data_IF_699320066131
#
_entry.id   IF_699320066131
#
_cell.length_a   1.000
_cell.length_b   1.000
_cell.length_c   1.000
_cell.angle_alpha   90.00
_cell.angle_beta   90.00
_cell.angle_gamma   90.00
#
_symmetry.space_group_name_H-M   'P 1'
#
loop_
_entity.id
_entity.type
_entity.pdbx_description
1 polymer ?
#
# COMPACT_ATOMS: atom_id res chain seq x y z
N UNK A 1 -3.07 7.67 -41.77
CA UNK A 1 -2.25 8.27 -40.54
C UNK A 1 -3.56 8.07 -39.66
N UNK A 2 -3.40 6.94 -39.08
CA UNK A 2 -5.06 6.81 -37.87
C UNK A 2 -4.73 6.77 -36.79
N UNK A 3 -4.82 7.01 -35.67
CA UNK A 3 -4.93 7.34 -34.03
C UNK A 3 -3.67 6.53 -33.00
N UNK A 4 -3.84 8.12 -32.82
CA UNK A 4 -2.97 7.82 -31.22
C UNK A 4 -3.71 9.20 -30.85
N UNK A 5 -4.89 8.53 -30.22
CA UNK A 5 -5.45 9.41 -29.30
C UNK A 5 -6.36 8.03 -28.51
N UNK A 6 -6.61 8.32 -26.73
CA UNK A 6 -6.97 7.49 -26.13
C UNK A 6 -5.78 6.44 -25.49
N UNK A 7 -4.78 6.92 -24.32
CA UNK A 7 -4.55 6.04 -23.58
C UNK A 7 -4.44 6.97 -22.15
N UNK A 8 -5.24 7.88 -21.70
CA UNK A 8 -4.90 8.83 -20.06
C UNK A 8 -6.17 8.95 -19.34
N UNK A 9 -6.71 7.42 -18.86
CA UNK A 9 -8.27 7.31 -18.02
C UNK A 9 -8.00 6.49 -17.41
N UNK A 10 -7.05 6.81 -16.17
CA UNK A 10 -7.26 6.04 -14.80
C UNK A 10 -6.16 7.01 -13.73
N UNK A 11 -7.05 6.96 -12.82
CA UNK A 11 -6.73 7.40 -11.14
C UNK A 11 -6.80 8.79 -10.86
N UNK A 12 -7.51 9.61 -11.35
CA UNK A 12 -8.18 10.46 -10.04
C UNK A 12 -8.53 9.83 -8.78
N UNK A 13 -7.79 9.09 -7.90
CA UNK A 13 -8.23 8.94 -6.98
C UNK A 13 -8.00 10.11 -5.53
N UNK A 14 -8.45 11.40 -6.24
CA UNK A 14 -8.62 12.23 -5.21
C UNK A 14 -9.71 12.34 -4.53
N UNK A 15 -9.65 12.28 -2.63
CA UNK A 15 -10.88 11.80 -1.84
C UNK A 15 -12.31 12.28 -2.27
N UNK A 16 -13.21 11.72 -2.38
CA UNK A 16 -14.45 12.13 -1.97
C UNK A 16 -15.49 10.68 -1.02
N UNK A 17 -15.18 11.13 -0.38
CA UNK A 17 -16.41 10.09 0.77
C UNK A 17 -16.66 11.29 1.82
N UNK A 18 -18.17 11.78 1.91
CA UNK A 18 -19.22 12.61 2.44
C UNK A 18 -20.44 12.07 1.58
N UNK A 19 -20.97 10.97 2.31
CA UNK A 19 -21.99 10.15 1.83
C UNK A 19 -22.85 10.76 3.63
N UNK A 20 -23.27 11.52 3.45
CA UNK A 20 -24.33 12.12 4.84
C UNK A 20 -25.34 10.57 5.11
N UNK A 21 -24.81 9.83 5.95
CA UNK A 21 -25.69 8.96 6.95
C UNK A 21 -26.20 9.72 7.88
N UNK A 22 -27.82 10.38 7.49
CA UNK A 22 -28.41 10.83 8.29
C UNK A 22 -29.50 9.78 9.16
N UNK A 23 -28.87 9.26 10.48
CA UNK A 23 -29.34 8.28 11.38
C UNK A 23 -30.54 8.85 11.70
N UNK A 24 -31.71 9.03 11.51
CA UNK A 24 -33.30 9.35 12.09
C UNK A 24 -33.06 8.27 13.28
N UNK A 25 -32.84 8.79 14.68
CA UNK A 25 -32.76 8.19 15.56
C UNK A 25 -34.66 8.39 15.92
N UNK A 26 -35.10 7.09 16.24
CA UNK A 26 -36.44 6.92 16.77
C UNK A 26 -36.23 7.02 17.98
N UNK A 27 -36.54 8.01 19.27
CA UNK A 27 -36.38 8.31 20.42
C UNK A 27 -37.42 7.06 21.10
N UNK A 28 -37.23 7.15 22.63
CA UNK A 28 -38.18 6.05 23.08
C UNK A 28 -39.62 7.25 23.68
N UNK A 29 -40.81 6.78 23.72
CA UNK A 29 -41.94 7.20 24.48
C UNK A 29 -42.01 6.88 25.78
N UNK A 30 -42.87 8.11 26.56
CA UNK A 30 -43.34 8.10 27.72
C UNK A 30 -42.31 7.50 28.69
N UNK A 31 -43.07 8.64 30.10
CA UNK A 31 -44.21 9.47 30.38
C UNK A 31 -43.66 9.84 31.73
N UNK A 32 -44.74 11.38 31.85
CA UNK A 32 -44.80 11.36 32.77
C UNK A 32 -43.71 13.15 33.71
N UNK A 33 -44.34 13.99 33.62
CA UNK A 33 -45.36 15.08 34.14
C UNK A 33 -44.91 16.08 35.09
N UNK A 34 -45.75 17.40 34.88
CA UNK A 34 -45.76 18.76 35.68
C UNK A 34 -45.35 19.68 35.67
N UNK A 35 -45.87 20.25 35.70
CA UNK A 35 -45.26 22.06 36.05
C UNK A 35 -45.08 23.69 35.64
N UNK A 36 -45.92 24.00 34.00
CA UNK A 36 -46.01 25.37 34.15
C UNK A 36 -44.91 26.47 35.09
N UNK A 37 -44.34 27.60 34.09
CA UNK A 37 -44.80 29.19 34.57
C UNK A 37 -44.11 29.79 33.54
N UNK A 38 -45.22 30.76 32.88
CA UNK A 38 -45.67 32.20 32.09
C UNK A 38 -44.05 32.73 32.13
N UNK A 39 -44.03 33.74 30.86
CA UNK A 39 -44.52 34.76 30.68
C UNK A 39 -43.43 35.44 29.16
N UNK A 40 -44.34 36.46 28.75
CA UNK A 40 -44.38 36.98 27.22
C UNK A 40 -43.06 37.86 27.06
N UNK A 41 -42.39 37.79 26.14
CA UNK A 41 -42.85 39.22 24.83
C UNK A 41 -41.76 39.06 24.04
N UNK A 42 -42.94 39.81 22.66
CA UNK A 42 -42.20 39.93 21.32
C UNK A 42 -41.40 41.11 20.90
N UNK A 43 -40.17 41.40 20.25
CA UNK A 43 -40.53 42.49 19.29
C UNK A 43 -39.48 42.43 18.11
N UNK A 44 -39.55 41.86 16.81
CA UNK A 44 -39.18 42.42 15.38
C UNK A 44 -38.09 43.40 15.05
N UNK A 45 -37.57 42.46 14.36
CA UNK A 45 -36.96 43.88 13.16
C UNK A 45 -35.79 42.68 12.27
N UNK A 46 -36.64 42.91 11.03
CA UNK A 46 -35.21 42.84 9.69
C UNK A 46 -34.18 43.24 9.49
N UNK A 47 -33.33 43.00 9.07
CA UNK A 47 -33.05 43.06 7.50
C UNK A 47 -31.71 42.78 7.04
N UNK A 48 -31.53 41.22 6.23
CA UNK A 48 -30.11 41.43 5.53
C UNK A 48 -29.92 39.86 4.87
N UNK A 49 -30.09 40.02 3.54
CA UNK A 49 -29.66 39.21 2.43
C UNK A 49 -28.92 39.31 2.29
N UNK A 50 -27.35 38.02 2.08
CA UNK A 50 -26.25 38.38 1.46
C UNK A 50 -26.17 36.98 1.00
N UNK A 51 -26.09 36.46 -0.45
CA UNK A 51 -24.99 35.60 -0.89
C UNK A 51 -23.43 35.28 -0.14
N UNK A 52 -23.59 33.86 -0.16
CA UNK A 52 -21.63 34.08 -0.48
C UNK A 52 -21.46 33.52 -1.58
N UNK A 53 -20.28 34.27 -2.27
CA UNK A 53 -20.28 33.86 -3.52
C UNK A 53 -19.40 32.64 -3.37
N UNK A 54 -19.77 32.15 -4.48
CA UNK A 54 -19.15 30.42 -4.57
C UNK A 54 -17.44 30.86 -4.98
N UNK A 55 -16.55 31.40 -4.40
CA UNK A 55 -15.46 30.81 -4.63
C UNK A 55 -15.00 29.92 -4.76
N UNK A 56 -14.54 29.43 -6.08
CA UNK A 56 -14.46 28.21 -6.76
C UNK A 56 -13.22 28.28 -6.46
N UNK A 57 -12.43 27.17 -5.35
CA UNK A 57 -11.25 26.62 -5.65
C UNK A 57 -10.61 25.56 -6.52
N UNK A 58 -9.60 26.38 -7.20
CA UNK A 58 -9.01 25.52 -8.34
C UNK A 58 -8.40 24.30 -7.65
N UNK A 59 -8.57 23.15 -7.76
CA UNK A 59 -7.82 22.33 -7.73
C UNK A 59 -6.03 21.91 -8.29
N UNK A 60 -5.04 22.87 -7.51
CA UNK A 60 -4.32 22.34 -7.83
C UNK A 60 -3.80 21.15 -7.53
N UNK A 61 -3.21 20.66 -9.40
CA UNK A 61 -3.09 18.92 -9.24
C UNK A 61 -1.37 19.06 -9.28
N UNK A 62 -1.07 18.80 -7.33
CA UNK A 62 -0.08 18.32 -7.77
C UNK A 62 1.03 17.39 -8.16
N UNK A 63 1.70 17.86 -8.57
CA UNK A 63 2.46 16.82 -9.76
C UNK A 63 3.07 15.89 -8.84
N UNK A 64 3.34 14.44 -9.58
CA UNK A 64 3.03 13.43 -8.65
C UNK A 64 5.05 13.18 -8.71
N UNK A 65 5.51 12.74 -7.58
CA UNK A 65 6.84 12.47 -7.29
C UNK A 65 7.57 11.67 -8.60
N UNK A 66 6.82 10.59 -9.55
CA UNK A 66 7.51 9.99 -10.21
C UNK A 66 6.72 9.70 -11.35
N UNK A 67 7.27 9.68 -12.30
CA UNK A 67 6.92 9.56 -13.78
C UNK A 67 6.25 7.69 -13.98
N UNK A 68 5.31 7.81 -14.84
CA UNK A 68 4.99 6.52 -14.98
C UNK A 68 4.96 6.15 -16.68
N UNK A 69 6.07 4.97 -17.18
CA UNK A 69 6.55 4.93 -18.27
C UNK A 69 6.21 3.62 -19.06
N UNK A 70 6.64 3.14 -20.21
CA UNK A 70 6.42 1.83 -20.34
C UNK A 70 7.84 1.19 -20.27
N UNK A 71 8.17 0.21 -19.95
CA UNK A 71 8.75 -1.20 -19.10
C UNK A 71 10.11 -0.75 -20.07
N UNK A 72 10.08 -1.19 -21.08
CA UNK A 72 11.08 -1.07 -22.35
C UNK A 72 11.97 0.73 -21.73
N UNK A 73 11.28 1.82 -21.63
CA UNK A 73 12.11 3.14 -21.75
C UNK A 73 12.33 3.28 -19.78
N UNK A 74 11.90 2.34 -18.87
CA UNK A 74 11.73 2.92 -17.54
C UNK A 74 13.25 3.02 -17.07
N UNK A 75 13.66 3.68 -16.20
CA UNK A 75 14.88 3.81 -15.17
C UNK A 75 14.15 4.03 -14.27
N UNK A 76 15.50 3.99 -13.25
CA UNK A 76 15.28 4.03 -11.70
C UNK A 76 14.81 4.94 -11.25
N UNK A 77 13.63 4.51 -10.10
CA UNK A 77 12.94 5.95 -10.01
C UNK A 77 11.51 6.10 -10.57
N UNK A 78 11.33 5.49 -12.06
CA UNK A 78 10.48 5.54 -12.45
C UNK A 78 9.17 4.33 -12.11
N UNK A 79 8.37 5.03 -12.26
CA UNK A 79 7.17 3.63 -12.28
C UNK A 79 6.60 2.91 -13.60
N UNK A 80 6.54 1.93 -13.69
CA UNK A 80 5.46 1.14 -14.67
C UNK A 80 4.40 0.38 -13.82
N UNK A 81 3.67 0.09 -15.45
CA UNK A 81 1.89 -0.86 -14.95
C UNK A 81 2.74 -2.14 -15.40
N UNK A 82 2.29 -3.29 -14.46
CA UNK A 82 2.04 -4.60 -15.06
C UNK A 82 1.60 -5.58 -14.03
N UNK A 83 0.43 -6.20 -14.40
CA UNK A 83 -0.47 -6.94 -13.64
C UNK A 83 -1.85 -6.09 -13.43
N UNK A 84 -2.84 -6.34 -12.28
CA UNK A 84 -3.51 -5.87 -11.76
C UNK A 84 -4.21 -6.77 -10.45
N UNK A 85 -4.37 -6.02 -9.36
CA UNK A 85 -5.36 -6.91 -8.37
C UNK A 85 -6.39 -5.82 -8.22
N UNK A 86 -7.05 -6.60 -6.85
CA UNK A 86 -8.17 -5.60 -6.16
C UNK A 86 -7.43 -5.05 -5.17
N UNK A 87 -7.55 -3.45 -5.23
CA UNK A 87 -6.78 -2.29 -4.58
C UNK A 87 -7.64 -1.58 -3.55
N UNK A 88 -9.14 -1.45 -4.04
CA UNK A 88 -10.31 -0.61 -3.79
C UNK A 88 -10.89 -1.12 -2.79
N UNK A 89 -11.12 -1.91 -3.07
CA UNK A 89 -11.86 -3.08 -1.96
C UNK A 89 -13.47 -3.55 -2.37
N UNK A 90 -14.17 -2.77 -3.86
CA UNK A 90 -15.41 -3.23 -4.98
C UNK A 90 -15.02 -3.50 -5.96
N UNK A 91 -15.02 -5.36 -5.49
CA UNK A 91 -14.80 -6.37 -6.65
C UNK A 91 -15.60 -6.34 -7.79
N UNK A 92 -16.83 -5.79 -7.36
CA UNK A 92 -17.87 -5.12 -8.84
C UNK A 92 -17.18 -4.53 -9.12
N UNK A 93 -16.05 -3.42 -9.82
CA UNK A 93 -15.26 -2.51 -10.63
C UNK A 93 -14.41 -3.47 -11.55
N UNK A 94 -14.20 -4.40 -11.13
CA UNK A 94 -12.98 -5.57 -11.39
C UNK A 94 -11.29 -5.13 -10.85
N UNK A 95 -10.37 -5.45 -10.80
CA UNK A 95 -9.08 -4.92 -10.57
C UNK A 95 -8.37 -3.85 -11.27
N UNK A 96 -8.13 -3.52 -10.08
CA UNK A 96 -7.05 -1.98 -10.48
C UNK A 96 -5.50 -2.25 -11.34
N UNK A 97 -5.30 -1.66 -11.89
CA UNK A 97 -3.60 -1.66 -12.27
C UNK A 97 -2.74 -1.79 -11.34
N UNK A 98 -1.75 -2.62 -11.05
CA UNK A 98 -0.52 -2.51 -10.50
C UNK A 98 0.80 -1.62 -10.98
N UNK A 99 1.12 -0.70 -9.94
CA UNK A 99 2.25 0.48 -10.03
C UNK A 99 3.55 -0.80 -9.64
N UNK A 100 4.61 -0.19 -10.22
CA UNK A 100 5.05 -0.96 -9.68
C UNK A 100 7.01 0.67 -9.67
N UNK A 101 6.84 0.74 -8.57
CA UNK A 101 8.90 1.55 -8.60
C UNK A 101 10.15 0.53 -9.05
N UNK A 102 10.81 1.18 -10.01
CA UNK A 102 11.86 0.82 -10.54
C UNK A 102 12.60 0.95 -9.27
N UNK A 103 13.69 -0.16 -8.81
CA UNK A 103 15.09 0.30 -8.11
C UNK A 103 15.80 -0.25 -8.68
N UNK A 104 15.76 -1.10 -9.64
CA UNK A 104 16.90 -1.34 -10.59
C UNK A 104 17.06 -1.26 -11.90
N UNK A 105 18.22 -1.78 -13.05
CA UNK A 105 18.32 -1.68 -13.87
C UNK A 105 19.79 -2.61 -14.27
N UNK A 106 19.27 -3.75 -14.82
CA UNK A 106 20.55 -4.46 -15.06
C UNK A 106 20.57 -4.78 -16.62
N UNK A 107 21.21 -4.52 -17.21
CA UNK A 107 20.60 -4.52 -19.08
C UNK A 107 19.16 -4.50 -19.02
N UNK A 108 18.67 -5.38 -19.43
CA UNK A 108 17.18 -5.51 -20.23
C UNK A 108 16.20 -6.40 -18.88
N UNK A 109 16.43 -5.84 -17.81
CA UNK A 109 15.82 -6.21 -16.79
C UNK A 109 16.05 -5.32 -15.50
N UNK A 110 14.48 -5.17 -14.86
CA UNK A 110 14.09 -3.84 -13.73
C UNK A 110 13.81 -4.79 -13.04
N UNK A 111 14.37 -4.66 -11.84
CA UNK A 111 14.24 -4.67 -10.49
C UNK A 111 12.95 -3.49 -10.02
N UNK A 112 12.05 -4.74 -9.70
CA UNK A 112 10.84 -3.31 -9.91
C UNK A 112 10.09 -4.04 -8.50
N UNK A 113 9.30 -3.21 -7.23
CA UNK A 113 8.72 -3.32 -6.21
C UNK A 113 7.04 -2.59 -6.35
N UNK A 114 6.39 -3.14 -6.00
CA UNK A 114 5.21 -2.34 -6.03
C UNK A 114 5.04 -0.61 -5.25
N UNK A 115 4.26 0.03 -5.72
CA UNK A 115 3.93 1.82 -5.32
C UNK A 115 3.72 1.46 -4.01
N UNK A 116 2.22 0.69 -3.82
CA UNK A 116 1.45 0.63 -2.57
C UNK A 116 1.51 -0.62 -1.95
N UNK A 117 1.48 -1.25 -0.78
CA UNK A 117 0.82 -2.49 0.08
C UNK A 117 -0.11 -2.83 -0.70
N UNK A 118 0.26 -4.26 -1.26
CA UNK A 118 -1.20 -5.15 -1.97
C UNK A 118 -1.82 -5.70 -1.43
N UNK A 119 -1.84 -6.42 0.12
CA UNK A 119 -2.10 -6.81 0.92
C UNK A 119 -2.22 -6.58 2.47
N UNK A 120 -2.78 -6.70 3.37
CA UNK A 120 -2.46 -6.96 4.91
C UNK A 120 -2.35 -8.13 5.24
N UNK A 121 -1.58 -9.74 5.68
CA UNK A 121 -1.00 -10.30 6.17
C UNK A 121 -0.09 -10.77 6.56
N UNK A 122 -0.67 -12.07 7.57
CA UNK A 122 0.95 -12.38 8.58
C UNK A 122 1.93 -12.98 7.49
N UNK A 123 3.12 -12.98 8.08
CA UNK A 123 4.15 -13.63 7.49
C UNK A 123 3.97 -15.37 7.61
N UNK A 124 3.26 -15.77 8.94
CA UNK A 124 2.88 -17.28 9.05
C UNK A 124 1.90 -17.09 9.79
N UNK A 125 0.93 -18.57 9.14
CA UNK A 125 -0.46 -17.93 10.08
C UNK A 125 -0.47 -18.42 11.38
N UNK A 126 0.33 -19.31 11.77
CA UNK A 126 1.13 -20.08 13.26
C UNK A 126 1.79 -19.63 13.46
N UNK A 127 2.17 -18.86 14.73
CA UNK A 127 2.95 -18.59 15.47
C UNK A 127 4.12 -19.82 15.98
N UNK A 128 4.76 -20.43 14.70
CA UNK A 128 5.73 -21.37 14.50
C UNK A 128 7.47 -20.78 14.15
N UNK A 129 8.17 -21.03 14.50
CA UNK A 129 9.45 -20.75 13.88
C UNK A 129 9.53 -20.95 12.16
N UNK A 130 9.49 -20.66 11.38
CA UNK A 130 9.56 -20.46 9.97
C UNK A 130 10.65 -19.50 9.22
N UNK A 131 11.07 -19.61 8.01
CA UNK A 131 12.22 -18.72 7.56
C UNK A 131 11.48 -18.37 6.02
N UNK A 132 11.92 -17.29 5.74
CA UNK A 132 11.25 -17.31 4.26
C UNK A 132 11.08 -18.01 3.27
N UNK A 133 11.68 -19.16 3.41
CA UNK A 133 11.39 -20.61 2.75
C UNK A 133 10.38 -21.36 2.67
N UNK A 134 10.11 -21.29 4.03
CA UNK A 134 9.17 -22.27 4.31
C UNK A 134 7.44 -21.07 4.98
N UNK A 135 7.87 -20.20 4.49
CA UNK A 135 6.74 -18.51 5.07
C UNK A 135 5.28 -19.15 3.84
N UNK A 136 4.09 -19.12 5.18
CA UNK A 136 2.71 -19.09 4.04
C UNK A 136 3.10 -17.70 2.85
N UNK A 137 3.76 -16.58 3.60
CA UNK A 137 3.85 -15.70 2.91
C UNK A 137 4.11 -15.70 1.60
N UNK A 138 5.68 -16.66 1.50
CA UNK A 138 6.26 -16.72 0.59
C UNK A 138 5.38 -17.74 -0.29
N UNK A 139 4.56 -18.52 -0.12
CA UNK A 139 3.85 -19.46 -0.70
C UNK A 139 2.24 -18.85 -1.23
N UNK A 140 2.06 -18.00 -0.61
CA UNK A 140 1.10 -16.76 -1.38
C UNK A 140 1.48 -15.74 -2.81
N UNK A 141 2.59 -15.72 -2.17
CA UNK A 141 3.40 -14.77 -3.60
C UNK A 141 3.49 -15.41 -4.37
N UNK A 142 3.87 -16.64 -4.57
CA UNK A 142 4.53 -17.32 -5.36
C UNK A 142 3.60 -18.22 -6.57
N UNK A 143 2.31 -18.52 -5.45
CA UNK A 143 1.24 -19.11 -5.73
C UNK A 143 -0.33 -18.18 -6.53
N UNK A 144 -1.45 -18.20 -5.52
CA UNK A 144 -2.14 -17.26 -5.56
C UNK A 144 -2.31 -15.83 -5.85
N UNK A 145 -1.38 -15.13 -5.26
CA UNK A 145 -0.71 -13.51 -5.78
C UNK A 145 -0.35 -13.75 -7.12
N UNK A 146 0.54 -14.50 -7.48
CA UNK A 146 1.34 -14.41 -8.96
C UNK A 146 0.56 -14.80 -9.82
N UNK A 147 -0.28 -15.70 -9.52
CA UNK A 147 -2.11 -16.13 -10.36
C UNK A 147 -2.88 -15.70 -10.98
N UNK A 148 -2.87 -14.96 -9.55
CA UNK A 148 -4.17 -14.19 -9.89
C UNK A 148 -3.81 -12.42 -10.31
N UNK A 149 -2.90 -11.93 -10.20
CA UNK A 149 -2.42 -10.38 -10.41
C UNK A 149 -1.45 -10.55 -12.16
N UNK A 150 -1.12 -11.92 -12.50
CA UNK A 150 -0.61 -11.52 -13.88
C UNK A 150 -1.16 -12.28 -14.95
N UNK A 151 -1.41 -12.10 -16.21
CA UNK A 151 -1.65 -12.67 -17.30
C UNK A 151 -0.73 -13.82 -17.45
N UNK A 152 -0.66 -14.52 -18.62
CA UNK A 152 0.18 -15.46 -19.23
C UNK A 152 1.23 -14.81 -19.92
N UNK A 153 0.88 -13.56 -20.81
CA UNK A 153 2.01 -12.91 -21.13
C UNK A 153 3.05 -12.23 -20.60
N UNK A 154 2.04 -11.45 -19.68
CA UNK A 154 3.05 -10.65 -17.87
C UNK A 154 4.12 -11.93 -17.86
N UNK A 155 3.69 -13.23 -16.97
CA UNK A 155 4.18 -14.03 -17.00
C UNK A 155 5.16 -14.37 -17.15
N UNK A 156 5.67 -14.34 -18.35
CA UNK A 156 6.95 -14.43 -19.43
C UNK A 156 7.32 -13.62 -19.34
N UNK A 157 7.73 -12.42 -19.11
CA UNK A 157 8.37 -11.63 -18.89
C UNK A 157 9.07 -11.99 -16.98
N UNK A 158 8.30 -12.05 -16.34
CA UNK A 158 8.58 -11.58 -14.94
C UNK A 158 9.82 -13.43 -15.05
N UNK A 159 10.78 -12.51 -13.99
CA UNK A 159 12.36 -13.75 -14.50
C UNK A 159 12.22 -14.91 -12.62
N UNK A 160 12.42 -16.14 -12.68
CA UNK A 160 12.53 -16.57 -11.66
C UNK A 160 13.99 -16.17 -11.30
N UNK A 161 14.31 -16.00 -10.04
CA UNK A 161 15.36 -15.59 -9.43
C UNK A 161 15.80 -16.22 -8.20
N UNK A 162 17.13 -16.48 -8.13
CA UNK A 162 17.52 -17.20 -7.06
C UNK A 162 17.56 -15.99 -5.85
N UNK A 163 16.76 -15.83 -4.39
CA UNK A 163 16.77 -15.12 -3.53
C UNK A 163 17.58 -15.51 -2.67
N UNK A 164 18.91 -14.72 -2.11
CA UNK A 164 19.82 -15.60 -1.36
C UNK A 164 19.29 -15.13 0.09
N UNK A 165 19.40 -16.44 0.95
CA UNK A 165 19.35 -16.09 2.42
C UNK A 165 20.00 -15.71 2.80
N UNK A 166 20.07 -13.88 2.96
CA UNK A 166 20.69 -13.29 3.88
C UNK A 166 20.53 -13.38 5.60
N UNK A 167 21.78 -13.36 6.38
CA UNK A 167 21.45 -13.49 8.02
C UNK A 167 21.36 -11.61 8.48
N UNK A 168 20.66 -11.30 9.00
CA UNK A 168 20.65 -10.36 9.76
C UNK A 168 21.80 -10.15 10.46
N UNK A 169 22.44 -9.11 10.16
CA UNK A 169 23.66 -8.15 10.76
C UNK A 169 23.90 -8.28 12.16
N UNK A 170 22.42 -7.77 13.07
CA UNK A 170 22.61 -7.50 14.03
C UNK A 170 22.26 -8.61 14.98
N UNK A 171 21.48 -9.79 14.47
CA UNK A 171 20.99 -11.15 14.92
C UNK A 171 21.18 -12.14 14.30
N UNK A 172 22.90 -12.43 13.80
CA UNK A 172 23.62 -13.79 13.57
C UNK A 172 22.91 -15.36 13.91
N UNK A 173 22.38 -15.33 15.22
CA UNK A 173 22.08 -16.62 15.84
C UNK A 173 21.03 -17.25 15.30
N UNK A 174 19.92 -16.33 14.57
CA UNK A 174 18.78 -16.45 13.61
C UNK A 174 19.09 -17.07 12.47
N UNK A 175 18.91 -18.53 12.08
CA UNK A 175 19.03 -18.90 10.48
C UNK A 175 18.03 -18.32 9.99
N UNK A 176 18.55 -17.77 8.55
CA UNK A 176 17.72 -17.04 7.62
C UNK A 176 17.37 -18.33 6.67
N UNK A 177 17.05 -19.17 6.89
CA UNK A 177 16.63 -20.76 5.86
C UNK A 177 17.87 -21.05 4.67
N UNK A 178 17.38 -21.48 3.68
CA UNK A 178 17.96 -21.78 2.60
C UNK A 178 17.54 -20.62 1.32
N UNK A 179 18.56 -20.46 0.64
CA UNK A 179 17.99 -19.99 -0.45
C UNK A 179 17.02 -20.41 -1.43
N UNK A 180 16.27 -19.81 -2.37
CA UNK A 180 14.78 -19.66 -2.49
C UNK A 180 14.99 -19.78 -4.55
N UNK A 181 14.25 -20.22 -5.03
CA UNK A 181 14.16 -20.07 -6.44
C UNK A 181 12.62 -19.00 -6.80
N UNK A 182 12.69 -17.74 -6.71
CA UNK A 182 11.00 -17.27 -6.78
C UNK A 182 10.98 -16.32 -7.79
N UNK A 183 10.12 -16.06 -8.20
CA UNK A 183 8.78 -14.96 -8.99
C UNK A 183 9.09 -14.06 -8.48
N UNK A 184 8.15 -13.72 -7.26
CA UNK A 184 8.07 -12.97 -6.90
C UNK A 184 8.64 -12.91 -4.80
N UNK A 185 9.16 -12.03 -4.71
CA UNK A 185 9.60 -12.18 -3.40
C UNK A 185 9.74 -10.87 -2.56
N UNK A 186 10.20 -10.82 -1.03
CA UNK A 186 10.37 -9.57 -0.52
C UNK A 186 11.65 -8.77 -0.44
N UNK A 187 11.74 -7.81 -0.45
CA UNK A 187 13.49 -7.39 -0.15
C UNK A 187 13.89 -7.96 0.96
N UNK A 188 15.07 -7.86 1.40
CA UNK A 188 16.12 -8.36 2.50
C UNK A 188 16.24 -7.60 3.10
N UNK A 189 16.63 -7.13 4.56
CA UNK A 189 17.40 -5.66 5.07
C UNK A 189 18.50 -5.33 3.96
N UNK A 190 19.30 -6.27 3.55
CA UNK A 190 20.45 -5.59 2.67
C UNK A 190 20.48 -4.91 1.13
N UNK A 191 19.00 -5.36 0.59
CA UNK A 191 18.05 -5.01 -0.55
C UNK A 191 17.64 -3.59 -0.23
N UNK A 192 17.04 -4.04 0.71
CA UNK A 192 16.52 -2.56 1.64
C UNK A 192 17.24 -1.18 1.13
N UNK A 193 17.80 -1.47 2.32
CA UNK A 193 19.43 -0.64 2.15
C UNK A 193 20.13 -0.32 1.31
N UNK A 194 20.69 -1.11 0.67
CA UNK A 194 21.13 -0.62 -1.00
C UNK A 194 20.23 0.10 -1.83
N UNK A 195 18.57 -0.29 -2.04
CA UNK A 195 18.32 0.51 -2.76
C UNK A 195 17.69 1.58 -2.46
N UNK A 196 17.02 1.87 -1.52
CA UNK A 196 16.64 3.10 -0.66
C UNK A 196 17.61 3.66 0.16
N UNK A 197 17.78 5.27 -0.52
CA UNK A 197 18.85 5.79 0.39
C UNK A 197 18.15 6.20 1.02
N UNK A 198 17.28 7.44 1.23
CA UNK A 198 16.87 7.89 1.78
C UNK A 198 15.87 6.65 3.25
N UNK A 199 15.66 7.13 4.49
CA UNK A 199 14.88 6.10 4.87
C UNK A 199 13.20 6.66 4.30
N UNK A 200 12.81 8.18 4.13
CA UNK A 200 11.58 8.49 3.76
C UNK A 200 11.30 7.89 2.63
N UNK A 201 12.10 7.36 1.97
CA UNK A 201 11.77 6.38 0.37
C UNK A 201 11.37 5.10 0.44
N UNK A 202 11.40 3.73 2.05
CA UNK A 202 11.03 3.09 2.08
C UNK A 202 9.70 2.96 2.50
N UNK A 203 8.91 3.96 3.40
CA UNK A 203 7.93 4.00 3.46
C UNK A 203 6.72 3.58 2.30
N UNK A 204 5.54 3.52 2.73
CA UNK A 204 4.86 2.46 1.70
C UNK A 204 3.42 2.93 2.56
N UNK A 205 2.26 3.37 1.58
CA UNK A 205 1.30 3.68 1.92
C UNK A 205 0.53 2.10 1.32
N UNK A 206 -0.55 2.56 2.20
CA UNK A 206 -1.68 0.85 2.27
C UNK A 206 -2.54 1.42 0.59
N UNK A 207 -3.01 0.63 0.01
CA UNK A 207 -4.55 0.31 -0.95
C UNK A 207 -5.36 1.02 -0.10
N UNK A 208 -6.28 1.53 -0.55
CA UNK A 208 -8.10 1.51 -0.05
C UNK A 208 -8.48 -0.02 0.47
N UNK A 209 -8.44 -1.17 0.43
CA UNK A 209 -8.49 -2.42 0.46
C UNK A 209 -7.68 -2.57 1.65
N UNK A 210 -6.45 -2.46 1.61
CA UNK A 210 -5.87 -2.82 3.05
C UNK A 210 -5.86 -1.59 4.21
N UNK A 211 -6.48 -0.74 3.71
CA UNK A 211 -6.68 0.65 4.54
C UNK A 211 -8.06 -0.17 5.59
N UNK A 212 -8.87 -0.95 4.62
CA UNK A 212 -9.99 -1.66 5.69
C UNK A 212 -9.33 -2.25 6.26
N UNK A 213 -8.51 -3.10 6.26
CA UNK A 213 -8.45 -4.41 6.83
C UNK A 213 -7.45 -4.30 8.05
N UNK A 214 -6.56 -3.52 8.23
CA UNK A 214 -5.54 -3.36 9.30
C UNK A 214 -5.22 -1.32 10.19
N UNK A 215 -4.27 -1.42 11.10
CA UNK A 215 -4.00 -0.53 12.04
C UNK A 215 -3.64 0.86 11.03
N UNK A 216 -3.79 1.69 10.64
CA UNK A 216 -2.66 2.63 10.16
C UNK A 216 -2.85 4.05 11.37
N UNK A 217 -1.60 4.36 10.60
CA UNK A 217 -1.36 5.95 11.55
C UNK A 217 -1.18 6.64 10.40
N UNK A 218 -1.71 8.26 10.58
CA UNK A 218 -1.51 9.17 9.70
C UNK A 218 -0.03 9.29 9.62
N UNK A 219 0.33 9.58 8.75
CA UNK A 219 1.86 9.79 7.92
C UNK A 219 1.82 11.51 7.50
N UNK A 220 3.27 11.67 7.21
CA UNK A 220 3.23 13.25 7.30
C UNK A 220 3.44 12.49 5.50
N UNK A 221 3.62 13.71 4.85
CA UNK A 221 3.47 13.47 3.41
C UNK A 221 5.42 13.03 3.24
N UNK A 222 5.46 11.82 2.39
CA UNK A 222 6.77 11.49 1.94
C UNK A 222 6.80 11.41 0.38
N UNK A 223 8.16 11.29 -0.66
CA UNK A 223 8.22 10.78 -1.40
C UNK A 223 6.99 9.76 -2.08
N UNK A 224 7.26 8.57 -1.33
CA UNK A 224 6.51 7.45 -1.84
C UNK A 224 5.22 7.55 -1.02
N UNK A 225 4.73 8.46 -0.03
CA UNK A 225 3.65 7.99 0.63
C UNK A 225 2.60 9.05 0.00
N UNK A 226 1.75 8.37 -0.67
CA UNK A 226 0.69 8.81 -1.59
C UNK A 226 -0.71 9.00 -1.26
N UNK A 227 -1.26 8.37 0.16
CA UNK A 227 -2.09 8.81 0.93
C UNK A 227 -1.79 9.22 2.22
N UNK A 228 -3.12 9.67 3.00
CA UNK A 228 -2.34 10.18 4.21
C UNK A 228 -1.96 9.18 5.14
N UNK A 229 -1.84 7.97 4.84
CA UNK A 229 -1.20 6.71 5.89
C UNK A 229 0.10 5.97 5.28
N UNK A 230 0.57 5.69 6.02
CA UNK A 230 1.63 4.65 5.72
C UNK A 230 1.43 3.38 6.59
N UNK A 231 1.88 2.46 6.15
CA UNK A 231 2.12 1.06 6.66
C UNK A 231 3.43 0.18 7.57
N UNK A 232 3.28 -0.21 8.60
CA UNK A 232 4.48 -1.43 8.61
C UNK A 232 4.43 -2.61 7.47
N UNK A 233 5.36 -2.43 6.88
CA UNK A 233 5.15 -3.91 5.78
C UNK A 233 6.69 -4.75 5.95
N UNK A 234 6.53 -6.18 5.24
CA UNK A 234 7.48 -7.22 5.91
C UNK A 234 8.78 -7.16 5.24
N UNK A 235 9.75 -7.51 5.43
CA UNK A 235 10.82 -7.76 4.70
C UNK A 235 11.55 -9.83 5.00
N UNK A 236 12.20 -10.33 4.07
CA UNK A 236 12.56 -11.47 4.14
C UNK A 236 13.35 -11.98 4.97
N UNK A 237 14.04 -11.01 5.61
CA UNK A 237 15.28 -11.32 6.31
C UNK A 237 14.86 -11.77 7.74
N UNK A 238 15.27 -12.54 8.98
CA UNK A 238 14.93 -13.07 9.99
C UNK A 238 14.89 -11.57 10.88
N UNK A 239 13.97 -11.33 12.08
CA UNK A 239 14.51 -10.53 13.11
C UNK A 239 15.71 -11.17 14.50
N UNK A 240 14.87 -10.41 15.19
CA UNK A 240 15.64 -10.87 16.88
C UNK A 240 15.81 -12.41 17.21
N UNK A 241 15.09 -12.53 17.04
CA UNK A 241 14.51 -14.42 17.02
C UNK A 241 13.78 -14.78 16.63
N UNK A 242 13.50 -16.37 16.81
CA UNK A 242 12.75 -16.89 15.57
C UNK A 242 11.49 -16.65 15.79
N UNK A 243 10.82 -15.90 16.35
CA UNK A 243 9.74 -15.50 15.80
C UNK A 243 9.53 -13.96 16.00
N UNK A 244 10.15 -13.30 15.25
CA UNK A 244 10.32 -12.11 14.68
C UNK A 244 10.79 -11.63 12.93
N UNK A 245 9.92 -11.28 12.67
CA UNK A 245 10.43 -11.41 11.22
C UNK A 245 11.14 -9.56 11.26
N UNK A 246 11.92 -9.07 9.86
CA UNK A 246 12.31 -8.08 9.86
C UNK A 246 11.14 -6.86 8.51
N UNK A 247 11.32 -5.73 9.34
CA UNK A 247 10.19 -5.03 8.72
C UNK A 247 10.97 -3.63 8.42
N UNK A 248 9.61 -2.83 7.65
CA UNK A 248 10.25 -1.23 7.79
C UNK A 248 9.21 -0.72 8.41
N UNK A 249 8.88 0.00 9.25
CA UNK A 249 8.25 0.73 9.92
C UNK A 249 7.51 1.95 9.13
N UNK A 250 6.53 2.88 9.78
CA UNK A 250 5.61 4.06 8.70
C UNK A 250 6.51 4.97 8.53
N UNK A 251 7.64 5.36 9.86
CA UNK A 251 8.78 6.01 9.20
C UNK A 251 9.75 5.76 7.98
N UNK A 252 9.76 4.29 7.71
CA UNK A 252 10.48 4.18 6.10
C UNK A 252 12.25 3.63 7.38
N UNK A 253 11.78 3.12 8.05
CA UNK A 253 13.23 2.95 9.11
C UNK A 253 13.48 1.30 8.64
N UNK A 254 14.01 0.70 8.74
CA UNK A 254 14.24 -0.61 8.48
C UNK A 254 14.67 -1.12 9.78
N UNK A 255 13.51 -1.90 10.21
CA UNK A 255 13.82 -2.76 11.54
C UNK A 255 14.15 -3.94 12.09
N UNK A 256 15.81 -4.17 12.15
CA UNK A 256 16.53 -5.13 12.18
C UNK A 256 16.09 -6.13 13.69
N UNK A 257 15.01 -5.57 14.62
CA UNK A 257 14.47 -6.35 15.48
C UNK A 257 13.35 -7.31 14.98
N UNK A 258 12.30 -6.95 14.27
CA UNK A 258 11.42 -6.68 13.58
C UNK A 258 9.90 -7.08 14.03
N UNK A 259 9.09 -7.48 13.54
CA UNK A 259 7.42 -7.81 14.14
C UNK A 259 7.62 -8.98 14.46
N UNK A 260 5.96 -9.95 15.27
CA UNK A 260 6.14 -11.05 15.72
C UNK A 260 5.57 -11.34 14.55
N UNK A 261 5.84 -12.87 13.98
CA UNK A 261 5.63 -13.51 12.75
C UNK A 261 4.13 -13.96 12.55
N UNK A 262 3.54 -14.05 13.79
CA UNK A 262 1.68 -14.06 13.66
C UNK A 262 1.11 -12.83 13.67
N UNK A 263 1.66 -11.50 13.77
CA UNK A 263 1.13 -10.73 13.89
C UNK A 263 0.87 -10.19 12.09
N UNK A 264 -0.24 -9.21 11.94
CA UNK A 264 -0.55 -8.59 10.15
C UNK A 264 0.30 -7.22 10.18
N UNK A 265 1.14 -7.52 9.20
CA UNK A 265 1.78 -5.89 8.05
C UNK A 265 1.16 -6.41 6.68
N UNK A 266 1.66 -4.88 6.44
CA UNK A 266 1.54 -4.72 4.76
C UNK A 266 2.91 -5.88 3.92
N UNK A 267 1.86 -6.32 2.74
CA UNK A 267 2.51 -6.94 1.54
C UNK A 267 3.67 -5.93 0.30
N UNK A 268 4.32 -5.65 0.03
CA UNK A 268 5.13 -5.09 -0.86
C UNK A 268 6.03 -6.30 -1.56
N UNK A 269 5.65 -6.28 -2.64
CA UNK A 269 6.11 -7.42 -3.52
C UNK A 269 7.17 -6.51 -4.47
N UNK A 270 8.39 -7.26 -4.52
CA UNK A 270 9.33 -7.19 -5.77
C UNK A 270 9.69 -8.47 -6.69
N UNK A 271 10.01 -7.89 -7.89
CA UNK A 271 10.15 -8.91 -8.92
C UNK A 271 11.33 -8.50 -10.15
N UNK A 272 11.94 -9.24 -10.47
CA UNK A 272 12.47 -9.25 -11.61
C UNK A 272 11.60 -9.41 -12.52
N UNK A 273 11.68 -8.10 -13.47
CA UNK A 273 10.85 -8.57 -15.25
C UNK A 273 12.35 -8.21 -16.19
N UNK A 274 11.74 -9.20 -17.55
CA UNK A 274 12.51 -8.54 -18.56
C UNK A 274 11.92 -7.47 -19.42
N UNK A 275 12.27 -6.35 -19.86
CA UNK A 275 12.15 -5.81 -21.00
C UNK A 275 12.45 -5.64 -22.27
N UNK A 276 11.39 -6.13 -23.11
CA UNK A 276 12.04 -6.00 -24.63
C UNK A 276 11.93 -5.05 -25.19
#
# INVERSE_FOLDING_TARGET
MKNTAKIISALLAAALFLSLCSCIMPGPAGADTVTAKETDKAKDSSTGSQDPAATTEAEQTAELPYKVVTASAAAVGDVIIAGSYEQDGDGSNGKEPLEWLVLDRSGNSLLVITLYAVESMKFNETRDYVTWETSDLRSWLNGPFYQTAFTEGEKTAIKTTTVIAELNPEHREVSAGGDTEDKIFLLSLQETDKYFKEPGDKACSPTPAVAAKGSFTKSNKKKYVLTDYACIWWLRSPGMDKLKIADVDKGGTASYSGTQIDMTACVRPAMWITVN
#
